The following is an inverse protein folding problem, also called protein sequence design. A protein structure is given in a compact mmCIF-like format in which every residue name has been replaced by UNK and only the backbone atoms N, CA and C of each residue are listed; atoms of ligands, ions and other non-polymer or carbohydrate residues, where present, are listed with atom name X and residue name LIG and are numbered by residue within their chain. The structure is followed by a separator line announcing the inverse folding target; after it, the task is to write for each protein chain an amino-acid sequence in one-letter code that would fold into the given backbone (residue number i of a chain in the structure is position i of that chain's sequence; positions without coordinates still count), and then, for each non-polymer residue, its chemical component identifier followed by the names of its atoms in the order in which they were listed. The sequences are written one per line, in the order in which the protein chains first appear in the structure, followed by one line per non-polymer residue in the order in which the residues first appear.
data_IF_533898397514
#
_entry.id   IF_533898397514
#
_cell.length_a   1.000
_cell.length_b   1.000
_cell.length_c   1.000
_cell.angle_alpha   90.00
_cell.angle_beta   90.00
_cell.angle_gamma   90.00
#
_symmetry.space_group_name_H-M   'P 1'
#
loop_
_entity.id
_entity.type
_entity.pdbx_description
1 polymer ?
#
# COMPACT_ATOMS: atom_id res chain seq x y z
N UNK A 1 7.70 1.38 -5.35
CA UNK A 1 6.90 0.64 -4.19
C UNK A 1 5.97 1.29 -3.20
N UNK A 2 5.07 0.99 -2.55
CA UNK A 2 4.97 1.39 -1.30
C UNK A 2 5.18 0.46 -0.07
N UNK A 3 5.75 1.42 0.82
CA UNK A 3 6.84 0.63 2.34
C UNK A 3 4.96 0.41 3.27
N UNK A 4 4.70 -0.52 3.96
CA UNK A 4 3.57 -0.87 4.60
C UNK A 4 4.09 0.04 5.84
N UNK A 5 5.16 0.25 6.32
CA UNK A 5 5.63 1.13 7.65
C UNK A 5 5.08 2.53 6.97
N UNK A 6 5.11 2.74 5.76
CA UNK A 6 4.13 4.89 5.25
C UNK A 6 2.98 4.58 5.27
N UNK A 7 2.20 3.23 4.83
CA UNK A 7 0.35 3.52 5.07
C UNK A 7 0.07 4.52 6.60
N UNK A 8 -0.22 5.18 5.97
CA UNK A 8 -0.92 5.97 7.63
C UNK A 8 -1.76 5.53 8.03
N UNK A 9 -2.16 5.70 9.01
CA UNK A 9 -3.55 5.20 10.54
C UNK A 9 -3.47 3.73 10.55
N UNK A 10 -2.88 3.29 9.79
CA UNK A 10 -2.97 1.04 11.14
C UNK A 10 -1.72 0.87 10.29
N UNK A 11 -1.40 -0.27 11.15
CA UNK A 11 -0.30 -0.98 10.51
C UNK A 11 -0.51 -1.95 9.93
N UNK A 12 -0.05 -2.22 9.09
CA UNK A 12 -0.15 -3.30 8.06
C UNK A 12 0.41 -4.84 7.89
N UNK A 13 -0.15 -6.11 8.25
CA UNK A 13 0.57 -7.49 8.01
C UNK A 13 0.09 -8.19 6.73
N UNK A 14 0.96 -8.74 6.15
CA UNK A 14 1.05 -9.71 5.38
C UNK A 14 -0.22 -10.91 5.62
N UNK A 15 -1.58 -11.16 5.20
CA UNK A 15 -2.08 -12.25 5.26
C UNK A 15 -1.96 -13.16 3.97
N UNK A 16 -1.47 -14.37 4.44
CA UNK A 16 -0.91 -15.25 3.19
C UNK A 16 -1.88 -16.00 2.55
N UNK A 17 -2.90 -16.24 3.39
CA UNK A 17 -4.07 -17.50 3.11
C UNK A 17 -4.93 -16.41 2.37
N UNK A 18 -4.81 -14.90 2.30
CA UNK A 18 -5.88 -14.23 1.50
C UNK A 18 -5.65 -13.72 0.47
N UNK A 19 -3.47 -13.71 0.45
CA UNK A 19 -3.12 -12.94 -0.77
C UNK A 19 -3.41 -11.15 -0.31
N UNK A 20 -3.56 -10.82 0.80
CA UNK A 20 -4.13 -9.42 0.85
C UNK A 20 -3.02 -9.09 2.14
N UNK A 21 -2.86 -7.95 2.39
CA UNK A 21 -2.35 -6.94 3.45
C UNK A 21 -4.24 -6.07 4.17
N UNK A 22 -3.99 -6.80 5.55
CA UNK A 22 -4.97 -6.16 6.09
C UNK A 22 -4.19 -5.40 7.55
N UNK A 23 -5.46 -4.35 7.67
CA UNK A 23 -4.93 -3.25 8.83
C UNK A 23 -5.20 -3.91 10.37
N UNK A 24 -4.09 -3.70 11.50
CA UNK A 24 -4.30 -4.28 12.58
C UNK A 24 -5.63 -3.79 13.15
N UNK A 25 -5.91 -2.20 13.31
CA UNK A 25 -6.56 -1.86 14.42
C UNK A 25 -8.09 -1.59 12.97
N UNK A 26 -7.85 -1.25 12.13
CA UNK A 26 -9.03 -0.85 11.10
C UNK A 26 -9.70 -1.86 10.66
N UNK A 27 -9.06 -3.54 10.03
CA UNK A 27 -8.91 -4.30 9.89
C UNK A 27 -9.30 -4.08 8.32
N UNK A 28 -9.05 -2.87 7.81
CA UNK A 28 -9.25 -2.53 6.08
C UNK A 28 -8.16 -3.54 5.16
N UNK A 29 -8.33 -4.09 4.56
CA UNK A 29 -7.94 -5.20 3.54
C UNK A 29 -7.15 -4.27 2.58
N UNK A 30 -6.49 -4.93 1.87
CA UNK A 30 -5.92 -4.39 0.71
C UNK A 30 -5.39 -5.72 -0.73
N UNK A 31 -6.20 -5.28 -1.45
CA UNK A 31 -5.66 -6.91 -2.19
C UNK A 31 -5.39 -6.48 -3.72
N UNK A 32 -5.10 -7.56 -4.52
CA UNK A 32 -4.37 -7.54 -5.99
C UNK A 32 -5.22 -7.47 -7.09
N UNK A 33 -5.38 -6.60 -7.51
CA UNK A 33 -6.15 -5.98 -8.44
C UNK A 33 -7.02 -4.83 -8.30
N UNK A 34 -7.27 -4.19 -7.17
CA UNK A 34 -7.54 -2.81 -6.51
C UNK A 34 -6.78 -1.71 -7.03
N UNK A 35 -8.21 -0.75 -7.37
CA UNK A 35 -7.78 0.51 -7.52
C UNK A 35 -6.96 1.30 -6.36
N UNK A 36 -6.14 1.94 -6.31
CA UNK A 36 -5.59 2.84 -5.57
C UNK A 36 -5.18 4.16 -6.05
N UNK A 37 -5.07 5.46 -5.27
CA UNK A 37 -4.46 6.50 -5.80
C UNK A 37 -2.94 6.88 -4.81
N UNK A 38 -2.03 6.71 -5.65
CA UNK A 38 -0.81 7.19 -5.32
C UNK A 38 0.16 8.72 -5.62
N UNK A 39 0.78 9.37 -4.99
CA UNK A 39 1.50 10.29 -5.75
C UNK A 39 2.84 9.49 -5.56
N UNK A 40 3.56 10.17 -6.39
CA UNK A 40 4.89 10.05 -6.70
C UNK A 40 5.72 10.20 -5.65
N UNK A 41 7.04 9.71 -4.51
CA UNK A 41 7.80 9.98 -3.75
C UNK A 41 9.08 10.49 -4.27
N UNK A 42 9.70 9.59 -4.95
CA UNK A 42 11.52 9.35 -5.14
C UNK A 42 11.25 8.83 -6.75
N UNK A 43 12.01 8.77 -7.45
CA UNK A 43 12.64 8.02 -8.62
C UNK A 43 13.93 8.00 -8.92
N UNK A 44 14.25 6.48 -8.77
CA UNK A 44 15.17 6.16 -8.77
C UNK A 44 16.07 5.27 -10.71
N UNK A 45 16.13 6.41 -11.97
CA UNK A 45 15.67 5.70 -13.09
C UNK A 45 17.31 4.53 -13.18
N UNK A 46 18.41 4.41 -11.99
CA UNK A 46 19.37 3.66 -12.04
C UNK A 46 18.95 1.95 -11.78
N UNK A 47 17.98 2.02 -10.82
CA UNK A 47 17.47 0.83 -10.23
C UNK A 47 16.32 0.41 -10.76
N UNK A 48 15.96 1.27 -12.07
CA UNK A 48 14.59 1.19 -12.31
C UNK A 48 13.32 1.17 -11.40
N UNK A 49 13.59 2.24 -10.14
CA UNK A 49 12.40 2.37 -9.26
C UNK A 49 11.95 3.30 -9.17
N UNK A 50 11.09 3.10 -8.83
CA UNK A 50 9.98 4.60 -8.51
C UNK A 50 9.01 4.16 -7.40
N UNK A 51 9.49 5.12 -6.20
CA UNK A 51 9.04 4.86 -5.02
C UNK A 51 7.61 5.68 -4.97
N UNK A 52 6.93 5.42 -3.87
CA UNK A 52 5.46 5.69 -4.04
C UNK A 52 4.61 5.89 -2.70
N UNK A 53 3.74 6.67 -2.77
CA UNK A 53 3.02 7.03 -1.43
C UNK A 53 1.63 6.89 -1.77
N UNK A 54 1.04 6.10 -0.51
CA UNK A 54 -0.49 6.35 -0.67
C UNK A 54 -1.34 7.62 -0.37
N UNK A 55 -1.94 7.22 -1.05
CA UNK A 55 -3.15 9.16 -0.81
C UNK A 55 -4.51 8.35 -0.33
N UNK A 56 -5.06 7.70 -1.57
CA UNK A 56 -6.32 7.62 -1.08
C UNK A 56 -6.51 5.85 -1.43
N UNK A 57 -7.42 5.15 -1.26
CA UNK A 57 -8.08 4.04 -1.51
C UNK A 57 -9.10 3.40 -1.44
N UNK A 58 -10.03 4.32 -2.25
CA UNK A 58 -11.41 4.05 -2.20
C UNK A 58 -12.25 3.41 -1.63
N UNK A 59 -12.91 4.25 -0.42
CA UNK A 59 -13.85 3.56 0.17
C UNK A 59 -15.46 2.96 -0.11
N UNK A 60 -14.88 2.05 -1.02
CA UNK A 60 -16.63 1.60 -1.36
C UNK A 60 -17.34 1.64 0.00
#
# INVERSE_FOLDING_TARGET
MVSLSEIPGDRYVFDQDKFCIVGVNTKKEFSFGESVRVKIDDVNPKKRHIDLELVDYGTS
#
